data_IF_656307049229
#
_entry.id   IF_656307049229
#
_cell.length_a   1.000
_cell.length_b   1.000
_cell.length_c   1.000
_cell.angle_alpha   90.00
_cell.angle_beta   90.00
_cell.angle_gamma   90.00
#
_symmetry.space_group_name_H-M   'P 1'
#
loop_
_entity.id
_entity.type
_entity.pdbx_description
1 polymer ?
#
# COMPACT_ATOMS: atom_id res chain seq x y z
N UNK A 1 -26.15 -5.53 26.21
CA UNK A 1 -24.13 -5.19 25.90
C UNK A 1 -23.98 -6.15 24.35
N UNK A 2 -23.77 -6.85 24.09
CA UNK A 2 -23.26 -7.94 23.15
C UNK A 2 -23.78 -7.75 22.12
N UNK A 3 -25.23 -7.37 21.71
CA UNK A 3 -25.60 -7.13 20.35
C UNK A 3 -25.47 -5.31 20.15
N UNK A 4 -25.54 -4.40 20.76
CA UNK A 4 -24.93 -3.13 21.08
C UNK A 4 -23.57 -3.05 20.73
N UNK A 5 -22.79 -3.68 20.90
CA UNK A 5 -21.13 -4.20 20.44
C UNK A 5 -21.35 -4.14 19.25
N UNK A 6 -22.06 -5.25 18.71
CA UNK A 6 -22.23 -6.33 17.59
C UNK A 6 -22.56 -5.12 16.54
N UNK A 7 -23.42 -4.16 16.81
CA UNK A 7 -24.00 -2.93 16.03
C UNK A 7 -23.00 -1.88 15.95
N UNK A 8 -22.52 -1.52 16.37
CA UNK A 8 -21.54 -0.29 16.67
C UNK A 8 -20.08 -1.24 15.60
N UNK A 9 -19.47 -1.74 16.00
CA UNK A 9 -18.10 -2.51 15.83
C UNK A 9 -17.96 -2.09 14.88
N UNK A 10 -18.88 -2.65 13.59
CA UNK A 10 -18.16 -2.17 11.94
C UNK A 10 -18.05 -0.55 11.64
N UNK A 11 -18.34 0.50 12.20
CA UNK A 11 -18.72 1.43 12.08
C UNK A 11 -17.29 1.83 12.78
N UNK A 12 -16.66 1.11 13.66
CA UNK A 12 -15.27 1.34 14.18
C UNK A 12 -13.96 1.37 13.41
N UNK A 13 -14.56 0.18 12.79
CA UNK A 13 -13.39 -0.61 11.95
C UNK A 13 -13.47 0.55 10.82
N UNK A 14 -14.81 0.76 10.06
CA UNK A 14 -15.06 1.82 8.61
C UNK A 14 -14.46 3.18 8.82
N UNK A 15 -14.57 3.57 10.23
CA UNK A 15 -14.14 4.87 10.73
C UNK A 15 -12.29 4.85 11.21
N UNK A 16 -11.83 3.37 11.51
CA UNK A 16 -10.24 3.51 11.30
C UNK A 16 -9.60 3.84 10.04
N UNK A 17 -10.06 3.11 8.66
CA UNK A 17 -9.95 3.29 7.39
C UNK A 17 -10.18 4.83 7.16
N UNK A 18 -11.21 5.80 7.50
CA UNK A 18 -11.13 6.71 7.34
C UNK A 18 -10.64 7.88 7.28
N UNK A 19 -9.90 7.66 8.84
CA UNK A 19 -8.87 8.62 9.73
C UNK A 19 -7.37 8.40 9.06
N UNK A 20 -7.48 7.66 8.29
CA UNK A 20 -5.83 6.92 8.05
C UNK A 20 -5.07 7.85 7.21
N UNK A 21 -5.73 8.87 6.21
CA UNK A 21 -5.28 9.70 6.18
C UNK A 21 -4.17 10.63 6.39
N UNK A 22 -5.02 11.05 7.91
CA UNK A 22 -4.79 11.91 8.68
C UNK A 22 -3.92 11.59 10.18
N UNK A 23 -3.32 10.69 9.75
CA UNK A 23 -1.99 9.89 10.50
C UNK A 23 -1.20 10.66 11.16
N UNK A 24 -0.33 11.64 10.34
CA UNK A 24 -0.21 13.04 10.74
C UNK A 24 -0.07 13.68 11.48
N UNK A 25 -1.88 13.90 11.97
CA UNK A 25 -2.40 15.09 12.74
C UNK A 25 -2.93 14.42 13.96
N UNK A 26 -2.94 12.75 13.71
CA UNK A 26 -3.95 12.49 15.18
C UNK A 26 -3.24 10.86 15.29
N UNK A 27 -1.76 10.80 15.58
CA UNK A 27 -1.61 9.43 15.20
C UNK A 27 -1.60 9.03 16.63
N UNK A 28 -2.24 8.91 17.58
CA UNK A 28 -3.24 8.13 18.74
C UNK A 28 -4.04 7.61 18.22
N UNK A 29 -4.90 8.36 17.24
CA UNK A 29 -6.29 7.89 16.78
C UNK A 29 -7.01 6.67 16.45
N UNK A 30 -5.75 6.27 15.60
CA UNK A 30 -5.93 4.67 14.72
C UNK A 30 -5.61 3.79 15.50
N UNK A 31 -4.42 4.18 16.56
CA UNK A 31 -4.31 3.05 17.70
C UNK A 31 -5.57 2.67 18.18
N UNK A 32 -6.00 3.66 19.00
CA UNK A 32 -7.49 3.83 20.03
C UNK A 32 -8.23 3.22 19.48
N UNK A 33 -8.77 3.72 18.39
CA UNK A 33 -9.58 2.97 17.44
C UNK A 33 -9.44 1.20 17.14
N UNK A 34 -8.01 0.85 17.21
CA UNK A 34 -7.62 -0.55 17.52
C UNK A 34 -8.04 -1.54 18.33
N UNK A 35 -7.29 -0.34 19.32
CA UNK A 35 -7.56 -1.05 20.76
C UNK A 35 -8.97 -1.21 21.35
N UNK A 36 -10.20 -0.17 20.86
CA UNK A 36 -11.32 -0.43 20.57
C UNK A 36 -11.88 -1.71 20.35
N UNK A 37 -11.01 -2.11 18.85
CA UNK A 37 -11.61 -3.29 18.16
C UNK A 37 -11.34 -4.26 19.09
N UNK A 38 -9.74 -4.08 19.49
CA UNK A 38 -9.16 -5.30 20.32
C UNK A 38 -9.99 -6.07 21.38
N UNK A 39 -10.83 -4.77 22.17
CA UNK A 39 -11.33 -5.27 23.82
C UNK A 39 -12.80 -5.37 23.15
N UNK A 40 -13.67 -4.90 22.15
CA UNK A 40 -14.64 -5.01 21.80
C UNK A 40 -14.59 -6.59 21.45
N UNK A 41 -13.59 -7.60 20.38
CA UNK A 41 -13.91 -8.85 19.60
C UNK A 41 -14.24 -10.10 20.33
N UNK A 42 -13.59 -10.11 21.52
CA UNK A 42 -13.89 -11.41 21.89
C UNK A 42 -15.45 -11.01 22.30
N UNK A 43 -16.09 -10.38 22.95
CA UNK A 43 -17.37 -10.31 23.09
C UNK A 43 -18.24 -10.22 22.06
N UNK A 44 -17.88 -10.22 20.61
CA UNK A 44 -18.98 -10.81 19.38
C UNK A 44 -18.66 -11.63 18.19
N UNK A 45 -17.15 -11.75 18.47
CA UNK A 45 -16.87 -13.03 17.82
C UNK A 45 -17.38 -14.50 17.95
N UNK A 46 -17.87 -15.41 16.86
CA UNK A 46 -18.42 -16.07 16.95
C UNK A 46 -17.47 -17.61 16.18
N UNK A 47 -17.66 -18.62 16.50
CA UNK A 47 -17.57 -20.03 15.61
C UNK A 47 -17.50 -19.94 14.35
N UNK A 48 -18.60 -19.68 14.26
CA UNK A 48 -18.83 -19.40 13.11
C UNK A 48 -18.11 -18.43 11.91
N UNK A 49 -17.59 -17.36 12.36
CA UNK A 49 -16.79 -15.88 12.09
C UNK A 49 -15.24 -16.50 12.27
N UNK A 50 -14.65 -17.74 12.85
CA UNK A 50 -13.70 -18.17 12.42
C UNK A 50 -13.47 -19.36 11.55
N UNK A 51 -14.56 -19.57 11.16
CA UNK A 51 -14.67 -20.46 9.39
C UNK A 51 -14.27 -19.67 8.31
N UNK A 52 -14.51 -18.57 8.36
CA UNK A 52 -14.85 -17.59 7.01
C UNK A 52 -12.85 -17.47 6.70
N UNK A 53 -12.45 -17.76 7.23
CA UNK A 53 -10.93 -17.33 6.97
C UNK A 53 -10.15 -18.27 6.51
N UNK A 54 -9.26 -17.80 5.84
CA UNK A 54 -8.45 -19.18 4.78
C UNK A 54 -7.27 -19.76 5.67
N UNK A 55 -7.65 -20.83 6.43
CA UNK A 55 -6.59 -21.56 7.03
C UNK A 55 -4.95 -21.14 6.21
N UNK A 56 -4.72 -22.12 5.42
CA UNK A 56 -3.35 -22.34 4.81
C UNK A 56 -3.10 -21.03 4.63
N UNK A 57 -3.90 -20.03 3.70
CA UNK A 57 -2.75 -18.23 3.09
C UNK A 57 -2.70 -17.76 4.99
N UNK A 58 -3.61 -18.05 6.15
CA UNK A 58 -3.09 -17.33 7.17
C UNK A 58 -2.25 -17.91 8.22
N UNK A 59 -1.82 -19.32 7.77
CA UNK A 59 -0.72 -19.90 8.55
C UNK A 59 0.60 -19.36 8.11
N UNK A 60 0.57 -19.71 6.89
CA UNK A 60 2.08 -19.12 6.24
C UNK A 60 2.43 -17.97 6.61
N UNK A 61 1.63 -16.69 6.91
CA UNK A 61 1.52 -15.34 7.39
C UNK A 61 2.12 -15.45 8.97
N UNK A 62 1.16 -16.07 9.86
CA UNK A 62 1.74 -16.42 10.65
C UNK A 62 3.12 -17.19 11.41
N UNK A 63 3.18 -18.14 10.19
CA UNK A 63 4.39 -19.01 10.09
C UNK A 63 5.82 -17.55 10.04
N UNK A 64 5.47 -16.60 9.18
CA UNK A 64 6.54 -16.27 8.46
C UNK A 64 7.13 -15.11 9.99
N UNK A 65 5.77 -14.57 10.80
CA UNK A 65 6.13 -13.50 11.61
C UNK A 65 6.55 -14.22 12.94
N UNK A 66 6.36 -15.75 13.36
CA UNK A 66 6.62 -16.37 14.38
C UNK A 66 8.41 -16.88 14.03
N UNK A 67 8.99 -16.57 12.35
CA UNK A 67 10.29 -17.18 11.90
C UNK A 67 10.89 -15.40 12.60
N UNK A 68 10.63 -14.47 11.74
CA UNK A 68 10.87 -12.86 11.87
C UNK A 68 11.27 -13.19 14.11
N UNK A 69 10.32 -13.82 14.86
CA UNK A 69 10.03 -13.13 16.22
C UNK A 69 11.63 -14.01 17.13
N UNK A 70 11.33 -15.49 16.11
CA UNK A 70 12.25 -16.70 16.77
C UNK A 70 14.01 -15.99 15.95
N UNK A 71 13.98 -15.56 15.00
CA UNK A 71 15.20 -15.06 14.57
C UNK A 71 15.68 -13.82 15.05
N UNK A 72 14.79 -13.39 15.31
CA UNK A 72 15.39 -12.45 16.58
C UNK A 72 15.97 -12.53 17.73
N UNK A 73 15.17 -13.39 18.42
CA UNK A 73 15.01 -14.09 19.66
C UNK A 73 16.79 -14.78 19.52
N UNK A 74 17.06 -15.59 18.89
CA UNK A 74 17.89 -16.46 18.62
C UNK A 74 19.40 -15.23 18.71
N UNK A 75 19.39 -14.46 17.95
CA UNK A 75 20.57 -13.57 17.15
C UNK A 75 20.57 -12.47 18.32
N UNK A 76 19.88 -12.39 19.68
CA UNK A 76 20.12 -12.03 21.00
C UNK A 76 19.40 -10.47 20.35
N UNK A 77 18.39 -10.24 19.59
CA UNK A 77 18.26 -8.65 18.98
C UNK A 77 17.22 -8.53 19.32
N UNK A 78 16.25 -9.33 19.88
CA UNK A 78 14.87 -9.36 20.37
C UNK A 78 13.83 -7.66 20.69
N UNK A 79 14.65 -6.94 21.69
CA UNK A 79 14.40 -5.85 21.92
C UNK A 79 14.33 -4.31 20.72
N UNK A 80 15.13 -4.44 19.52
CA UNK A 80 15.38 -3.55 19.35
C UNK A 80 14.90 -4.20 17.98
N UNK A 81 14.65 -5.72 17.76
CA UNK A 81 13.83 -5.51 16.26
C UNK A 81 12.50 -5.62 16.60
N UNK A 82 12.08 -6.16 17.91
CA UNK A 82 10.19 -6.25 18.13
C UNK A 82 9.50 -4.63 17.71
N UNK A 83 10.49 -3.78 17.66
CA UNK A 83 9.48 -2.64 16.95
C UNK A 83 9.09 -2.40 16.10
N UNK A 84 9.98 -3.17 15.52
CA UNK A 84 9.57 -3.16 13.84
C UNK A 84 8.69 -4.58 13.49
N UNK A 85 9.16 -5.76 14.22
CA UNK A 85 8.26 -6.63 13.79
C UNK A 85 6.53 -6.71 14.48
N UNK A 86 6.47 -5.65 15.55
CA UNK A 86 5.34 -5.59 15.77
C UNK A 86 4.12 -4.84 14.49
N UNK A 87 4.77 -4.20 14.15
CA UNK A 87 4.01 -3.50 12.64
C UNK A 87 3.54 -4.26 11.77
N UNK A 88 4.75 -5.34 11.46
CA UNK A 88 4.46 -6.25 10.54
C UNK A 88 3.14 -7.27 10.98
N UNK A 89 3.02 -7.33 12.87
CA UNK A 89 1.83 -8.37 13.11
C UNK A 89 0.26 -7.66 12.98
N UNK A 90 0.65 -6.02 12.44
CA UNK A 90 -0.65 -5.49 12.49
C UNK A 90 -1.64 -5.96 11.37
N UNK A 91 -0.90 -6.23 9.80
CA UNK A 91 -2.21 -6.73 8.70
C UNK A 91 -2.93 -7.84 8.97
N UNK A 92 -2.25 -8.57 9.78
CA UNK A 92 -2.69 -9.76 10.54
C UNK A 92 -3.98 -9.71 11.22
N UNK A 93 -3.55 -9.10 12.65
CA UNK A 93 -4.57 -8.33 13.39
C UNK A 93 -5.43 -7.69 13.06
N UNK A 94 -5.52 -7.24 12.13
CA UNK A 94 -6.41 -6.54 11.33
C UNK A 94 -7.89 -7.58 10.52
N UNK A 95 -6.55 -8.53 10.31
CA UNK A 95 -7.90 -10.01 9.36
C UNK A 95 -8.59 -10.09 10.22
N UNK A 96 -8.06 -10.84 11.75
CA UNK A 96 -8.79 -11.25 12.97
C UNK A 96 -9.68 -10.13 13.19
N UNK A 97 -9.49 -8.84 13.34
CA UNK A 97 -10.74 -8.10 13.89
C UNK A 97 -11.59 -7.83 12.59
N UNK A 98 -11.15 -8.10 11.70
CA UNK A 98 -12.31 -8.05 10.71
C UNK A 98 -13.37 -9.22 10.67
N UNK A 99 -13.16 -10.37 11.41
CA UNK A 99 -14.06 -11.38 10.94
C UNK A 99 -15.55 -11.45 12.02
N UNK A 100 -15.40 -10.56 12.84
CA UNK A 100 -17.18 -10.41 13.20
C UNK A 100 -17.85 -9.56 12.08
N UNK A 101 -17.36 -9.00 11.26
CA UNK A 101 -18.46 -8.09 10.59
C UNK A 101 -18.81 -8.45 8.96
N UNK A 102 -20.24 -8.71 8.86
CA UNK A 102 -20.98 -9.19 8.07
C UNK A 102 -20.66 -8.62 6.34
N UNK A 103 -20.90 -7.15 6.50
CA UNK A 103 -20.92 -6.19 5.33
C UNK A 103 -20.25 -6.36 4.75
N UNK A 104 -19.18 -7.09 4.11
CA UNK A 104 -17.96 -6.70 2.80
C UNK A 104 -17.94 -5.05 2.45
N UNK A 105 -19.06 -5.00 1.77
CA UNK A 105 -19.68 -3.90 0.66
C UNK A 105 -19.34 -2.92 1.54
N UNK A 106 -19.87 -2.10 2.81
CA UNK A 106 -19.21 -1.03 3.67
C UNK A 106 -17.84 -0.40 3.76
N UNK A 107 -17.61 -2.03 4.26
CA UNK A 107 -15.95 -1.72 4.86
C UNK A 107 -15.02 -1.19 3.07
N UNK A 108 -15.29 -1.28 1.95
CA UNK A 108 -15.12 -1.54 0.87
C UNK A 108 -15.26 -0.06 0.51
N UNK A 109 -16.27 0.37 0.90
CA UNK A 109 -16.58 1.88 0.46
C UNK A 109 -15.65 2.60 1.90
N UNK A 110 -15.43 2.04 2.47
CA UNK A 110 -14.57 3.49 3.48
C UNK A 110 -13.49 3.74 2.55
N UNK A 111 -12.83 2.75 2.09
CA UNK A 111 -11.11 3.37 0.94
C UNK A 111 -11.92 4.26 0.44
N UNK A 112 -12.80 4.08 -0.65
CA UNK A 112 -13.57 5.56 -1.41
C UNK A 112 -13.50 6.37 -0.94
N UNK A 113 -14.59 6.18 0.46
CA UNK A 113 -14.69 7.44 0.98
C UNK A 113 -12.84 8.23 1.49
N UNK A 114 -12.45 7.28 2.36
CA UNK A 114 -11.02 7.78 2.53
C UNK A 114 -10.17 8.11 1.44
N UNK A 115 -10.30 7.98 0.55
CA UNK A 115 -9.42 8.66 -0.61
C UNK A 115 -10.13 9.92 -1.09
N UNK A 116 -11.58 10.13 -1.37
CA UNK A 116 -11.74 11.18 -1.58
C UNK A 116 -11.73 12.44 -0.33
N UNK A 117 -11.55 12.06 0.68
CA UNK A 117 -11.42 12.59 1.80
C UNK A 117 -10.44 13.39 1.84
N UNK A 118 -9.16 12.44 1.24
CA UNK A 118 -7.48 12.90 1.25
C UNK A 118 -7.79 13.82 -0.21
N UNK A 119 -8.24 13.35 -1.05
CA UNK A 119 -8.34 14.50 -2.41
C UNK A 119 -9.17 15.83 -2.39
N UNK A 120 -10.15 15.88 -1.12
CA UNK A 120 -10.93 17.11 -1.08
C UNK A 120 -10.02 17.66 -0.10
N UNK A 121 -9.49 17.39 0.78
CA UNK A 121 -8.08 18.13 1.75
C UNK A 121 -7.00 18.53 0.97
N UNK A 122 -6.65 18.11 0.10
CA UNK A 122 -5.60 18.36 -0.85
C UNK A 122 -6.23 19.72 -1.80
N UNK A 123 -7.14 19.50 -2.42
CA UNK A 123 -7.71 20.51 -3.17
C UNK A 123 -7.81 21.74 -2.28
N UNK A 124 -8.30 21.60 -1.16
CA UNK A 124 -8.78 22.96 -0.06
C UNK A 124 -8.03 23.51 0.32
N UNK A 125 -6.26 22.68 0.89
CA UNK A 125 -4.98 22.95 0.37
C UNK A 125 -4.30 23.75 -0.27
N UNK A 126 -4.25 23.74 -1.60
CA UNK A 126 -4.03 23.60 -2.90
C UNK A 126 -4.42 25.08 -2.56
N UNK A 127 -5.46 25.44 -3.05
CA UNK A 127 -6.46 26.75 -3.03
C UNK A 127 -6.31 27.48 -2.01
N UNK A 128 -5.93 27.07 -0.78
CA UNK A 128 -5.53 28.81 0.52
C UNK A 128 -3.83 28.54 -0.15
N UNK A 129 -2.80 27.68 -0.45
CA UNK A 129 -1.74 28.32 -0.91
C UNK A 129 -1.17 29.08 -1.75
N UNK A 130 -2.12 29.14 -3.27
CA UNK A 130 -2.38 29.84 -4.50
C UNK A 130 -2.97 30.97 -4.01
N UNK A 131 -3.94 31.04 -2.93
CA UNK A 131 -4.29 32.65 -2.55
C UNK A 131 -3.60 33.17 -1.64
N UNK A 132 -2.61 32.69 -0.83
CA UNK A 132 -1.51 33.20 -0.63
C UNK A 132 -0.38 33.41 -1.27
N UNK A 133 -0.28 32.80 -1.98
CA UNK A 133 1.17 33.11 -2.96
C UNK A 133 0.64 33.64 -4.46
N UNK A 134 0.87 34.40 -4.61
CA UNK A 134 0.38 35.46 -6.40
C UNK A 134 1.11 34.55 -7.25
N UNK A 135 1.97 33.75 -7.49
CA UNK A 135 3.18 33.40 -8.03
C UNK A 135 2.90 32.07 -8.26
N UNK A 136 2.44 31.50 -7.87
CA UNK A 136 2.15 29.17 -7.83
C UNK A 136 1.13 29.44 -9.17
N UNK A 137 2.13 28.62 -10.07
CA UNK A 137 1.85 28.17 -10.82
C UNK A 137 0.89 26.96 -11.13
N UNK A 138 0.30 26.61 -11.90
CA UNK A 138 -0.43 25.41 -11.22
C UNK A 138 0.28 24.07 -11.50
N UNK A 139 1.34 24.53 -12.42
CA UNK A 139 2.36 23.03 -12.89
C UNK A 139 3.48 23.25 -11.58
N UNK A 140 3.66 23.77 -10.80
CA UNK A 140 4.00 23.67 -9.69
C UNK A 140 3.95 22.34 -8.33
N UNK A 141 5.19 21.12 -8.43
CA UNK A 141 5.10 19.69 -8.08
C UNK A 141 5.26 19.93 -6.14
N UNK A 142 6.37 21.15 -6.01
CA UNK A 142 6.57 20.85 -4.39
C UNK A 142 5.34 21.45 -3.51
N UNK A 143 4.49 22.48 -4.34
CA UNK A 143 3.66 23.06 -3.13
C UNK A 143 2.41 22.29 -3.38
N UNK A 144 2.80 21.38 -4.23
CA UNK A 144 0.85 20.46 -4.08
C UNK A 144 1.35 19.16 -3.64
N UNK A 145 2.23 19.14 -3.34
CA UNK A 145 3.31 17.80 -2.20
C UNK A 145 3.02 18.66 -0.71
N UNK A 146 3.40 19.35 -0.52
CA UNK A 146 3.10 20.20 0.88
C UNK A 146 1.76 19.98 1.45
N UNK A 147 0.62 20.16 0.20
CA UNK A 147 -0.81 20.22 0.58
C UNK A 147 -1.24 18.65 1.01
N UNK A 148 -0.11 18.00 0.65
CA UNK A 148 -0.77 16.45 1.19
C UNK A 148 -1.04 15.72 2.23
N UNK A 149 -2.17 15.24 2.38
CA UNK A 149 -2.52 15.02 4.40
C UNK A 149 -1.31 13.58 4.57
N UNK A 150 -1.19 12.89 3.70
CA UNK A 150 0.22 11.81 4.04
C UNK A 150 0.82 11.67 3.01
N UNK A 151 2.10 11.38 3.04
CA UNK A 151 3.33 10.98 2.03
C UNK A 151 2.49 10.32 0.50
N UNK A 152 2.77 11.25 -0.53
CA UNK A 152 2.38 10.82 -2.10
C UNK A 152 2.43 9.46 -2.17
N UNK A 153 3.26 8.72 -1.53
CA UNK A 153 3.44 7.14 -2.23
C UNK A 153 2.41 6.83 -1.52
N UNK A 154 2.07 6.99 0.29
CA UNK A 154 0.79 6.47 0.54
C UNK A 154 -0.70 7.02 0.19
N UNK A 155 -0.72 8.07 -0.54
CA UNK A 155 -2.07 8.56 -0.81
C UNK A 155 -2.43 7.85 -2.41
N UNK A 156 -0.78 7.83 -3.33
CA UNK A 156 -0.88 6.66 -4.61
C UNK A 156 -1.85 5.27 -4.19
N UNK A 157 -1.42 4.79 -3.23
CA UNK A 157 -1.93 3.97 -3.01
C UNK A 157 -3.17 3.83 -2.65
N UNK A 158 -3.87 4.71 -1.63
CA UNK A 158 -5.20 4.90 -1.43
C UNK A 158 -5.94 4.88 -2.55
N UNK A 159 -5.51 5.75 -3.15
CA UNK A 159 -6.04 6.20 -4.50
C UNK A 159 -6.26 4.80 -5.72
N UNK A 160 -5.24 4.14 -5.97
CA UNK A 160 -5.19 2.44 -6.40
C UNK A 160 -5.94 1.68 -5.95
N UNK A 161 -5.99 1.48 -4.59
CA UNK A 161 -7.00 0.31 -3.98
C UNK A 161 -8.30 1.31 -4.09
N UNK A 162 -8.62 2.25 -4.19
CA UNK A 162 -10.13 2.69 -4.31
C UNK A 162 -10.40 2.56 -5.83
N UNK A 163 -9.67 2.71 -6.77
CA UNK A 163 -9.43 2.49 -8.24
C UNK A 163 -10.13 1.09 -8.07
N UNK A 164 -9.67 0.10 -7.88
CA UNK A 164 -9.57 -1.07 -7.81
C UNK A 164 -10.67 -2.02 -7.14
N UNK A 165 -11.50 -1.03 -5.83
CA UNK A 165 -12.51 -1.29 -5.55
C UNK A 165 -13.60 -0.97 -5.80
N UNK A 166 -13.61 0.23 -6.89
CA UNK A 166 -14.37 0.44 -7.32
C UNK A 166 -15.05 -0.17 -8.92
N UNK A 167 -13.78 -0.64 -9.53
CA UNK A 167 -13.73 -1.51 -10.75
C UNK A 167 -14.06 -2.51 -10.08
N UNK A 168 -14.22 -3.23 -9.16
CA UNK A 168 -14.59 -4.52 -8.60
C UNK A 168 -16.39 -4.19 -8.63
N UNK A 169 -17.00 -3.39 -8.45
CA UNK A 169 -18.37 -3.08 -8.67
C UNK A 169 -18.83 -2.59 -9.69
N UNK A 170 -18.38 -2.49 -10.61
CA UNK A 170 -18.72 -2.14 -11.98
C UNK A 170 -19.59 -2.99 -12.17
N UNK A 171 -20.78 -3.17 -12.62
CA UNK A 171 -21.45 -4.14 -13.24
C UNK A 171 -21.66 -4.07 -14.96
N UNK A 172 -22.02 -4.95 -15.56
CA UNK A 172 -21.90 -4.79 -16.90
C UNK A 172 -23.58 -4.58 -17.36
N UNK A 173 -24.22 -5.06 -16.93
CA UNK A 173 -25.49 -4.74 -17.07
C UNK A 173 -25.68 -3.11 -16.66
N UNK A 174 -26.34 -2.17 -17.02
CA UNK A 174 -26.99 -0.63 -16.44
C UNK A 174 -27.59 -0.85 -14.71
N UNK A 175 -26.52 -0.25 -14.10
CA UNK A 175 -26.72 -0.29 -12.90
C UNK A 175 -26.82 1.51 -12.04
N UNK A 176 -27.43 1.72 -11.58
CA UNK A 176 -27.59 3.02 -10.74
C UNK A 176 -26.36 3.80 -10.71
N UNK A 177 -25.79 2.72 -9.30
CA UNK A 177 -24.23 2.63 -8.95
C UNK A 177 -23.40 2.96 -9.61
N UNK A 178 -23.46 2.81 -10.70
CA UNK A 178 -22.32 2.38 -11.87
C UNK A 178 -21.85 3.83 -12.26
N UNK A 179 -22.31 4.79 -12.50
CA UNK A 179 -21.64 6.29 -12.27
C UNK A 179 -20.83 6.63 -11.52
N UNK A 180 -21.44 6.10 -9.81
CA UNK A 180 -20.52 6.60 -8.86
C UNK A 180 -19.05 6.22 -8.32
N UNK A 181 -19.22 4.54 -9.43
CA UNK A 181 -18.04 4.30 -9.38
C UNK A 181 -17.39 4.77 -10.61
N UNK A 182 -17.85 4.61 -11.60
CA UNK A 182 -16.63 5.49 -12.55
C UNK A 182 -16.71 6.73 -12.28
N UNK A 183 -17.38 7.62 -11.67
CA UNK A 183 -17.06 8.76 -10.99
C UNK A 183 -15.80 8.74 -10.49
N UNK A 184 -15.31 7.51 -9.25
CA UNK A 184 -14.82 7.42 -8.45
C UNK A 184 -13.31 6.84 -9.42
N UNK A 185 -13.30 6.12 -10.02
CA UNK A 185 -12.17 5.95 -10.93
C UNK A 185 -11.98 7.19 -11.56
N UNK A 186 -12.38 7.57 -12.04
CA UNK A 186 -12.05 9.52 -13.25
C UNK A 186 -11.03 10.17 -12.13
N UNK A 187 -11.68 10.13 -10.83
CA UNK A 187 -11.84 11.34 -9.85
C UNK A 187 -10.17 11.07 -9.37
N UNK A 188 -10.00 9.23 -9.10
CA UNK A 188 -8.47 8.85 -8.38
C UNK A 188 -7.76 9.01 -9.35
N UNK A 189 -8.05 8.78 -10.83
CA UNK A 189 -7.05 8.96 -11.94
C UNK A 189 -6.93 10.25 -12.07
N UNK A 190 -7.45 10.84 -12.38
CA UNK A 190 -6.78 12.28 -12.53
C UNK A 190 -6.22 13.13 -11.46
N UNK A 191 -6.71 12.53 -9.79
CA UNK A 191 -6.03 13.44 -9.02
C UNK A 191 -4.39 12.44 -8.79
N UNK A 192 -4.18 11.10 -9.19
CA UNK A 192 -2.83 10.57 -9.45
C UNK A 192 -2.17 11.65 -10.27
N UNK A 193 -2.88 12.08 -11.76
CA UNK A 193 -1.78 12.90 -12.55
C UNK A 193 -1.65 13.88 -12.01
N UNK A 194 -2.83 14.27 -11.30
CA UNK A 194 -2.51 16.03 -10.80
C UNK A 194 -1.16 16.10 -9.41
N UNK A 195 -1.08 15.33 -8.91
CA UNK A 195 0.10 14.84 -7.46
C UNK A 195 1.29 14.28 -8.37
N UNK A 196 1.16 13.43 -9.61
CA UNK A 196 2.17 12.67 -10.24
C UNK A 196 2.90 11.88 -9.59
N UNK A 197 2.28 11.41 -8.77
CA UNK A 197 2.74 10.05 -8.13
C UNK A 197 3.01 9.03 -8.93
N UNK A 198 4.45 9.08 -9.22
CA UNK A 198 5.39 8.29 -10.19
C UNK A 198 4.84 7.00 -9.88
N UNK A 199 5.22 6.27 -9.17
CA UNK A 199 5.11 4.69 -8.03
C UNK A 199 3.24 4.33 -8.56
N UNK A 200 2.72 4.95 -8.53
CA UNK A 200 0.80 4.54 -8.54
C UNK A 200 0.61 4.85 -9.78
N UNK A 201 1.12 5.44 -10.82
CA UNK A 201 0.99 5.77 -12.44
C UNK A 201 1.67 4.44 -13.05
N UNK A 202 2.86 4.09 -12.79
CA UNK A 202 3.56 3.08 -12.96
C UNK A 202 2.68 1.55 -12.50
N UNK A 203 2.25 1.40 -11.51
CA UNK A 203 1.41 0.21 -10.73
C UNK A 203 -0.33 0.40 -11.82
N UNK A 204 -0.75 1.42 -11.68
CA UNK A 204 -1.70 1.64 -12.43
C UNK A 204 -1.62 1.15 -13.91
N UNK A 205 -0.86 1.72 -14.69
CA UNK A 205 0.11 0.98 -15.82
C UNK A 205 -0.27 -0.31 -15.76
N UNK A 206 0.88 -0.94 -14.78
CA UNK A 206 0.59 -2.72 -14.93
C UNK A 206 -0.41 -3.45 -14.80
N UNK A 207 -1.26 -2.62 -13.83
CA UNK A 207 -3.00 -3.29 -13.82
C UNK A 207 -3.37 -3.27 -14.91
N UNK A 208 -3.80 -1.62 -15.50
CA UNK A 208 -4.21 -1.70 -17.05
C UNK A 208 -4.01 -3.11 -17.77
N UNK A 209 -2.27 -3.00 -17.97
CA UNK A 209 -1.83 -4.59 -18.66
C UNK A 209 -2.25 -5.56 -18.24
N UNK A 210 -2.51 -6.17 -16.80
CA UNK A 210 -2.71 -7.15 -16.37
C UNK A 210 -4.31 -7.26 -16.49
N UNK A 211 -5.03 -6.67 -16.95
CA UNK A 211 -6.38 -6.75 -17.20
C UNK A 211 -6.75 -7.20 -18.58
N UNK A 212 -5.78 -6.85 -19.49
CA UNK A 212 -6.30 -7.49 -20.59
C UNK A 212 -5.80 -8.84 -20.92
N UNK A 213 -5.25 -9.85 -20.09
CA UNK A 213 -4.84 -11.14 -19.77
C UNK A 213 -6.61 -11.86 -19.24
N UNK A 214 -7.28 -11.13 -18.55
CA UNK A 214 -8.37 -11.33 -17.77
C UNK A 214 -9.44 -11.15 -19.11
N UNK A 215 -10.26 -11.79 -19.05
CA UNK A 215 -11.93 -12.22 -20.30
C UNK A 215 -11.39 -13.03 -21.24
N UNK A 216 -12.72 -12.64 -22.57
CA UNK A 216 -13.07 -12.92 -23.55
C UNK A 216 -12.40 -11.97 -24.43
N UNK A 217 -11.73 -12.04 -25.84
CA UNK A 217 -11.20 -11.55 -26.67
C UNK A 217 -9.77 -10.61 -26.22
N UNK A 218 -9.21 -11.70 -25.48
CA UNK A 218 -7.73 -11.35 -24.75
C UNK A 218 -7.08 -10.44 -26.10
N UNK A 219 -6.40 -11.39 -27.27
CA UNK A 219 -5.72 -10.83 -28.45
C UNK A 219 -5.26 -9.25 -28.74
N UNK A 220 -6.91 -8.76 -29.24
CA UNK A 220 -7.13 -8.07 -30.01
C UNK A 220 -7.12 -6.84 -28.68
N UNK A 221 -7.68 -6.93 -27.50
CA UNK A 221 -7.65 -6.21 -26.16
C UNK A 221 -5.42 -5.58 -25.91
N UNK A 222 -4.83 -6.56 -25.98
CA UNK A 222 -3.81 -6.89 -25.85
C UNK A 222 -2.78 -6.33 -26.87
N UNK A 223 -3.37 -6.12 -28.44
CA UNK A 223 -2.73 -5.60 -29.29
C UNK A 223 -3.05 -3.95 -29.32
N UNK A 224 -4.44 -3.81 -28.69
CA UNK A 224 -4.96 -2.32 -28.86
C UNK A 224 -3.96 -1.48 -27.89
N UNK A 225 -3.70 -2.21 -26.35
CA UNK A 225 -3.52 -1.98 -25.51
C UNK A 225 -1.83 -1.62 -25.64
N UNK A 226 -1.32 -2.62 -26.15
CA UNK A 226 0.35 -2.38 -26.98
C UNK A 226 0.78 -1.21 -27.53
N UNK A 227 -0.55 -1.16 -28.66
CA UNK A 227 -0.47 0.07 -29.76
C UNK A 227 -0.34 1.49 -29.03
N UNK A 228 -1.31 1.66 -28.15
CA UNK A 228 -1.82 2.80 -27.66
C UNK A 228 -0.58 3.19 -26.85
N UNK A 229 0.05 2.24 -25.78
CA UNK A 229 1.20 2.33 -25.23
C UNK A 229 2.86 2.48 -25.84
N UNK A 230 2.94 2.16 -26.99
CA UNK A 230 3.90 2.44 -27.75
C UNK A 230 3.94 3.98 -28.48
N UNK A 231 2.59 4.03 -28.77
CA UNK A 231 2.42 5.54 -29.19
C UNK A 231 2.37 6.43 -27.97
N UNK A 232 1.93 6.12 -26.74
CA UNK A 232 2.38 7.84 -25.98
C UNK A 232 3.59 7.48 -25.45
N UNK A 233 4.46 6.48 -25.35
CA UNK A 233 5.73 6.24 -25.05
C UNK A 233 6.58 6.89 -26.54
N UNK A 234 6.09 7.24 -27.42
CA UNK A 234 6.87 7.83 -29.14
C UNK A 234 6.47 9.29 -28.89
N UNK A 235 5.15 9.50 -28.32
CA UNK A 235 4.48 11.03 -28.48
C UNK A 235 5.81 11.67 -27.31
N UNK A 236 5.78 10.84 -26.01
CA UNK A 236 6.67 11.75 -24.87
C UNK A 236 7.91 11.76 -25.14
N UNK A 237 8.71 11.06 -25.83
CA UNK A 237 9.78 10.68 -26.17
C UNK A 237 9.91 12.25 -27.17
N UNK A 238 9.12 11.98 -28.18
CA UNK A 238 9.16 13.72 -29.23
C UNK A 238 9.09 14.92 -28.51
N UNK A 239 8.14 14.75 -27.40
CA UNK A 239 7.36 16.18 -27.01
C UNK A 239 8.04 16.36 -25.55
N UNK A 240 8.73 15.82 -24.74
CA UNK A 240 9.36 15.50 -23.44
C UNK A 240 10.87 15.09 -23.61
N UNK A 241 11.73 15.37 -24.23
CA UNK A 241 12.51 15.44 -23.95
C UNK A 241 13.31 14.76 -22.76
N UNK A 242 13.40 16.47 -22.14
CA UNK A 242 13.82 16.60 -20.31
C UNK A 242 13.26 15.59 -19.70
N UNK A 243 12.11 15.12 -20.00
CA UNK A 243 11.69 13.87 -18.69
C UNK A 243 12.32 12.65 -19.10
N UNK A 244 13.10 12.06 -20.30
CA UNK A 244 14.08 11.39 -20.23
C UNK A 244 15.45 11.06 -20.04
N UNK A 245 16.34 12.60 -19.65
CA UNK A 245 16.92 13.41 -19.29
C UNK A 245 17.53 13.13 -17.88
N UNK A 246 18.55 12.15 -17.78
CA UNK A 246 19.14 11.74 -15.82
C UNK A 246 18.74 14.12 -15.87
N UNK A 247 18.29 14.22 -14.56
CA UNK A 247 18.89 15.56 -14.16
C UNK A 247 20.09 15.44 -13.61
N UNK A 248 20.87 16.08 -13.82
CA UNK A 248 22.39 16.47 -13.48
C UNK A 248 22.48 17.68 -12.52
N UNK A 249 21.90 18.48 -12.57
CA UNK A 249 21.74 19.67 -11.59
C UNK A 249 21.14 19.59 -10.31
N UNK A 250 21.39 18.68 -9.13
CA UNK A 250 21.09 18.63 -7.88
C UNK A 250 21.24 19.52 -7.01
N UNK A 251 21.18 20.77 -7.03
CA UNK A 251 21.86 21.58 -7.09
C UNK A 251 20.26 22.91 -5.99
N UNK A 252 19.20 22.67 -6.35
CA UNK A 252 18.16 23.64 -6.06
C UNK A 252 17.01 22.73 -5.65
N UNK A 253 16.89 22.19 -5.39
CA UNK A 253 15.28 21.54 -4.79
C UNK A 253 15.65 21.12 -3.01
N UNK A 254 14.71 22.14 -2.54
CA UNK A 254 14.03 21.97 -1.16
C UNK A 254 13.18 20.89 -0.77
N UNK A 255 14.29 19.52 -0.28
CA UNK A 255 13.31 18.29 -0.33
C UNK A 255 12.32 18.09 0.62
N UNK A 256 11.27 17.79 0.67
CA UNK A 256 10.14 17.09 1.74
C UNK A 256 10.23 15.42 1.67
N UNK A 257 10.42 14.76 2.29
CA UNK A 257 9.79 13.34 2.41
C UNK A 257 9.04 12.30 1.45
N UNK A 258 8.36 13.11 1.45
CA UNK A 258 7.22 12.39 0.27
C UNK A 258 7.72 12.35 -0.99
N UNK A 259 8.89 12.79 -1.58
CA UNK A 259 9.18 12.64 -3.04
C UNK A 259 10.37 12.72 -3.36
N UNK A 260 10.92 11.80 -2.69
CA UNK A 260 12.02 11.08 -3.00
C UNK A 260 12.61 11.05 -4.81
N UNK A 261 13.19 11.82 -4.94
CA UNK A 261 13.82 11.50 -6.64
C UNK A 261 14.27 10.51 -6.55
N UNK A 262 14.43 9.51 -7.88
CA UNK A 262 15.11 8.42 -8.35
C UNK A 262 16.87 8.41 -7.98
N UNK A 263 17.12 9.68 -8.02
CA UNK A 263 18.84 9.49 -7.88
C UNK A 263 18.89 9.35 -6.03
N UNK A 264 18.22 10.00 -5.24
CA UNK A 264 18.03 9.48 -3.62
C UNK A 264 17.43 8.07 -3.74
N UNK A 265 16.70 7.79 -4.21
CA UNK A 265 16.89 6.20 -4.13
C UNK A 265 18.34 5.28 -4.75
N UNK A 266 18.57 6.10 -5.38
CA UNK A 266 19.54 4.81 -6.13
C UNK A 266 20.89 5.03 -4.70
N UNK A 267 21.07 6.25 -4.24
CA UNK A 267 22.16 6.36 -2.90
C UNK A 267 21.73 5.72 -1.72
N UNK A 268 20.67 5.33 -2.04
CA UNK A 268 19.76 4.29 -0.54
C UNK A 268 20.35 2.82 -1.58
N UNK A 269 19.84 2.52 -2.61
CA UNK A 269 20.04 0.98 -2.69
C UNK A 269 21.87 0.81 -3.33
N UNK A 270 22.36 1.93 -3.35
CA UNK A 270 24.00 1.55 -3.16
C UNK A 270 24.37 1.60 -1.99
N UNK A 271 24.25 2.36 -0.48
CA UNK A 271 24.56 2.15 0.48
C UNK A 271 24.04 0.69 1.07
N UNK A 272 22.62 0.47 0.61
CA UNK A 272 22.27 -0.84 1.02
C UNK A 272 22.84 -2.25 0.34
N UNK A 273 23.70 -1.84 -0.72
CA UNK A 273 24.26 -3.11 -1.35
C UNK A 273 25.61 -2.81 -0.63
N UNK A 274 26.34 -1.75 -0.72
CA UNK A 274 27.64 -1.59 0.51
C UNK A 274 27.53 -2.55 1.92
N UNK A 275 26.50 -2.36 2.15
CA UNK A 275 26.24 -3.16 3.74
C UNK A 275 26.48 -4.93 3.73
N UNK A 276 25.44 -5.34 2.24
CA UNK A 276 25.19 -6.70 1.97
C UNK A 276 26.64 -7.20 1.23
N UNK A 277 27.48 -6.56 0.58
CA UNK A 277 28.88 -6.72 0.69
C UNK A 277 29.59 -6.90 1.56
N UNK A 278 30.18 -6.04 2.58
CA UNK A 278 30.28 -5.64 3.99
C UNK A 278 30.00 -6.83 4.74
N UNK A 279 29.41 -7.14 4.97
CA UNK A 279 28.50 -7.94 6.05
C UNK A 279 27.88 -8.79 5.31
N UNK A 280 28.39 -10.48 5.84
CA UNK A 280 27.16 -11.60 5.25
C UNK A 280 26.11 -11.30 6.23
N UNK A 281 25.29 -10.34 5.48
CA UNK A 281 23.96 -10.71 5.87
C UNK A 281 23.15 -11.81 6.07
N UNK A 282 24.08 -12.89 5.03
CA UNK A 282 23.78 -13.95 5.07
C UNK A 282 22.44 -14.70 5.69
N UNK A 283 22.00 -15.96 6.34
CA UNK A 283 20.86 -16.32 6.36
C UNK A 283 20.01 -15.43 7.07
N UNK A 284 20.27 -14.86 8.03
CA UNK A 284 19.70 -14.73 9.37
C UNK A 284 19.92 -13.17 9.15
N UNK A 285 20.39 -12.37 8.42
CA UNK A 285 20.39 -10.92 8.71
C UNK A 285 21.32 -10.33 10.14
N UNK A 286 20.99 -9.09 9.60
CA UNK A 286 21.69 -8.56 10.58
C UNK A 286 21.04 -7.37 11.98
N UNK A 287 19.63 -7.46 11.64
CA UNK A 287 18.73 -7.19 12.08
C UNK A 287 17.98 -5.37 11.62
N UNK A 288 16.54 -5.55 11.93
CA UNK A 288 16.53 -3.88 11.35
C UNK A 288 16.60 -2.44 11.84
N UNK A 289 16.99 -2.76 13.48
CA UNK A 289 17.67 -1.67 13.64
C UNK A 289 19.08 -1.19 13.33
N UNK A 290 20.06 -2.37 13.53
CA UNK A 290 21.45 -2.41 12.85
C UNK A 290 21.52 -1.88 11.22
N UNK A 291 20.29 -2.53 10.37
CA UNK A 291 20.28 -1.91 9.40
C UNK A 291 20.16 -0.55 9.28
N UNK A 292 19.24 -0.06 9.98
CA UNK A 292 18.84 1.53 10.10
C UNK A 292 20.47 2.31 10.02
N UNK A 293 20.85 1.82 11.23
CA UNK A 293 22.34 2.56 11.91
C UNK A 293 23.48 2.65 10.81
N UNK A 294 23.66 1.20 10.23
CA UNK A 294 24.40 1.16 9.13
C UNK A 294 23.89 2.07 7.66
N UNK A 295 23.03 2.30 6.95
CA UNK A 295 22.57 3.09 6.47
C UNK A 295 22.84 4.38 6.92
N UNK A 296 22.63 5.37 7.83
CA UNK A 296 22.61 5.74 8.35
C UNK A 296 24.43 6.65 8.47
N UNK A 297 24.90 5.74 8.93
CA UNK A 297 26.69 5.93 8.77
C UNK A 297 26.81 5.51 7.31
N UNK A 298 27.07 5.01 6.52
CA UNK A 298 26.91 4.78 5.34
C UNK A 298 26.57 6.06 4.36
N UNK A 299 25.32 6.90 4.72
CA UNK A 299 25.11 8.12 4.13
C UNK A 299 25.99 9.34 4.86
N UNK A 300 26.52 8.83 5.88
CA UNK A 300 27.60 10.19 6.39
C UNK A 300 29.20 10.21 5.94
N UNK A 301 28.99 8.83 5.40
CA UNK A 301 30.25 8.55 4.56
C UNK A 301 30.46 9.15 3.26
N UNK A 302 29.56 8.90 2.45
CA UNK A 302 29.32 8.64 0.97
C UNK A 302 29.01 9.73 0.05
N UNK A 303 27.73 10.28 0.87
CA UNK A 303 27.28 11.61 0.39
C UNK A 303 27.90 12.72 0.59
N UNK A 304 28.21 13.40 -0.56
CA UNK A 304 29.30 14.40 -0.51
C UNK A 304 28.57 15.60 -0.36
N UNK A 305 28.05 15.92 -0.81
CA UNK A 305 26.55 17.28 -0.43
C UNK A 305 26.25 17.23 0.85
N UNK A 306 26.65 18.42 1.63
CA UNK A 306 26.66 18.49 2.92
C UNK A 306 25.15 18.42 3.30
N UNK A 307 24.15 19.01 2.28
CA UNK A 307 22.97 19.46 2.69
C UNK A 307 22.27 17.94 2.30
N UNK A 308 22.27 17.43 1.74
CA UNK A 308 21.84 16.09 1.16
C UNK A 308 21.66 15.00 2.04
N UNK A 309 23.37 15.05 2.19
CA UNK A 309 23.63 14.64 3.65
C UNK A 309 22.95 14.55 5.03
N UNK A 310 23.26 15.77 5.37
CA UNK A 310 22.33 16.20 6.88
C UNK A 310 20.94 15.48 6.57
N UNK A 311 20.09 15.98 5.72
CA UNK A 311 18.76 15.74 5.28
C UNK A 311 18.60 14.22 5.41
N UNK A 312 19.40 13.06 4.69
CA UNK A 312 20.03 11.57 4.85
C UNK A 312 19.89 11.01 6.34
N UNK A 313 20.99 12.03 6.74
CA UNK A 313 21.17 11.51 8.57
C UNK A 313 19.66 11.83 9.31
N UNK A 314 19.29 12.99 9.13
CA UNK A 314 18.13 13.40 10.14
C UNK A 314 16.92 12.69 9.50
N UNK A 315 16.83 11.86 8.94
CA UNK A 315 15.36 11.76 8.39
C UNK A 315 15.64 10.03 8.50
N UNK A 316 16.74 9.76 8.89
CA UNK A 316 17.28 8.41 8.76
C UNK A 316 16.45 6.92 7.62
N UNK A 317 16.44 7.70 6.11
CA UNK A 317 15.62 6.76 5.69
C UNK A 317 16.49 5.42 5.40
N UNK A 318 15.21 4.62 5.37
CA UNK A 318 15.46 3.04 5.33
C UNK A 318 15.37 2.75 3.77
N UNK A 319 15.36 1.57 3.58
CA UNK A 319 16.00 0.57 2.27
C UNK A 319 15.07 1.09 1.29
N UNK A 320 13.83 1.55 1.77
CA UNK A 320 13.10 2.14 0.54
C UNK A 320 12.74 0.91 -0.75
N UNK A 321 12.96 -0.51 0.06
CA UNK A 321 12.12 -1.65 -0.59
C UNK A 321 12.02 -2.46 0.21
N UNK A 322 11.14 -3.34 0.17
CA UNK A 322 10.84 -4.23 1.19
C UNK A 322 11.35 -5.89 0.98
N UNK A 323 11.94 -5.94 -0.06
CA UNK A 323 12.57 -7.15 -0.33
C UNK A 323 14.45 -6.81 0.09
N UNK A 324 14.77 -5.43 -0.16
CA UNK A 324 15.87 -5.77 0.31
C UNK A 324 16.26 -5.37 1.95
N UNK A 325 15.11 -5.01 2.46
CA UNK A 325 14.91 -4.79 4.07
C UNK A 325 14.94 -6.02 4.90
N UNK A 326 14.17 -6.82 4.29
CA UNK A 326 14.03 -8.17 5.18
C UNK A 326 15.62 -9.37 4.63
N UNK A 327 15.70 -8.90 3.28
CA UNK A 327 17.25 -9.53 2.92
C UNK A 327 18.40 -8.95 4.17
N UNK A 328 18.82 -7.45 3.98
CA UNK A 328 19.90 -7.30 5.16
C UNK A 328 19.45 -7.09 6.15
N UNK A 329 17.83 -6.97 6.56
CA UNK A 329 17.41 -6.90 7.93
C UNK A 329 17.11 -8.20 8.87
N UNK A 330 16.56 -9.42 7.86
CA UNK A 330 16.48 -10.70 8.38
C UNK A 330 16.31 -11.61 7.96
N UNK A 331 17.91 -11.45 7.13
CA UNK A 331 18.03 -12.49 6.25
C UNK A 331 17.50 -13.18 4.99
N UNK A 332 17.99 -14.13 4.29
CA UNK A 332 17.54 -14.71 3.00
C UNK A 332 16.24 -15.57 2.99
N UNK A 333 16.88 -16.31 4.33
CA UNK A 333 15.45 -17.02 4.58
C UNK A 333 14.30 -16.23 5.08
N UNK A 334 14.03 -15.44 5.12
CA UNK A 334 13.12 -14.43 5.39
C UNK A 334 12.40 -13.87 4.49
N UNK A 335 13.32 -13.44 3.24
CA UNK A 335 13.22 -12.93 1.89
C UNK A 335 12.27 -13.95 1.09
N UNK A 336 13.42 -15.24 1.13
CA UNK A 336 12.29 -16.61 0.58
C UNK A 336 11.08 -16.70 1.17
N UNK A 337 10.85 -16.75 2.83
CA UNK A 337 9.24 -17.37 3.00
C UNK A 337 8.34 -16.06 2.72
N UNK A 338 9.10 -14.94 2.52
CA UNK A 338 8.18 -13.62 2.28
C UNK A 338 7.87 -13.74 0.80
N UNK A 339 8.36 -14.04 -0.49
CA UNK A 339 8.62 -14.50 -1.54
C UNK A 339 7.59 -15.37 -1.86
N UNK A 340 7.73 -16.71 -1.10
CA UNK A 340 7.17 -17.55 -0.88
C UNK A 340 5.72 -17.55 -0.79
N UNK A 341 5.09 -16.35 0.30
CA UNK A 341 3.54 -16.10 0.70
C UNK A 341 3.00 -15.31 -0.29
N UNK A 342 3.90 -14.56 -1.19
CA UNK A 342 3.39 -13.41 -2.31
C UNK A 342 3.21 -14.85 -3.62
N UNK A 343 3.92 -15.36 -4.05
CA UNK A 343 3.88 -16.30 -4.96
C UNK A 343 2.39 -17.13 -4.23
N UNK A 344 2.36 -17.67 -3.39
CA UNK A 344 1.26 -18.77 -2.70
C UNK A 344 0.45 -17.71 -2.89
N UNK A 345 0.20 -16.84 -2.73
CA UNK A 345 -1.38 -15.58 -2.82
C UNK A 345 -1.92 -15.70 -4.26
N UNK A 346 -0.55 -14.97 -4.94
CA UNK A 346 -0.73 -15.17 -6.16
C UNK A 346 -1.18 -16.63 -6.97
N UNK A 347 -0.47 -17.73 -6.87
CA UNK A 347 -1.23 -18.73 -7.22
C UNK A 347 -2.39 -19.15 -7.11
N UNK A 348 -3.15 -19.00 -5.52
CA UNK A 348 -4.11 -19.14 -5.69
C UNK A 348 -5.44 -18.17 -6.21
N UNK A 349 -4.65 -16.96 -6.26
CA UNK A 349 -5.45 -16.10 -6.93
C UNK A 349 -5.82 -15.80 -8.80
N UNK A 350 -4.60 -16.33 -9.10
CA UNK A 350 -4.54 -15.67 -10.44
C UNK A 350 -6.15 -15.81 -11.42
N UNK A 351 -6.44 -16.90 -11.19
CA UNK A 351 -7.77 -16.93 -12.05
C UNK A 351 -8.69 -15.95 -12.12
N UNK A 352 -8.23 -14.65 -10.81
CA UNK A 352 -9.31 -13.66 -10.76
C UNK A 352 -8.31 -12.55 -11.15
N UNK A 353 -9.08 -11.43 -11.72
CA UNK A 353 -8.52 -10.38 -11.99
C UNK A 353 -8.25 -9.60 -10.69
N UNK A 354 -9.16 -9.20 -9.69
CA UNK A 354 -9.58 -8.26 -9.08
C UNK A 354 -8.57 -8.91 -7.75
N UNK A 355 -8.38 -9.96 -7.32
CA UNK A 355 -7.41 -10.30 -6.47
C UNK A 355 -5.89 -10.36 -7.17
N UNK A 356 -5.87 -11.04 -8.17
CA UNK A 356 -4.60 -10.84 -8.56
C UNK A 356 -3.58 -9.03 -8.83
N UNK A 357 -4.98 -8.72 -9.40
CA UNK A 357 -4.52 -7.19 -9.07
C UNK A 357 -4.43 -6.21 -7.54
N UNK A 358 -4.98 -6.40 -6.67
CA UNK A 358 -4.20 -6.08 -5.36
C UNK A 358 -3.13 -7.05 -4.61
N UNK A 359 -3.03 -8.10 -5.11
CA UNK A 359 -1.70 -8.40 -4.68
C UNK A 359 -0.56 -8.09 -5.54
N UNK A 360 -0.59 -7.47 -7.44
CA UNK A 360 0.39 -6.96 -7.73
C UNK A 360 0.77 -5.71 -7.33
N UNK A 361 -0.29 -5.06 -6.76
CA UNK A 361 0.06 -3.56 -6.09
C UNK A 361 0.88 -3.52 -5.19
N UNK A 362 0.57 -4.94 -4.18
CA UNK A 362 1.41 -4.82 -3.23
C UNK A 362 2.72 -5.20 -3.65
N UNK A 363 3.08 -5.85 -4.62
CA UNK A 363 4.13 -6.16 -4.73
C UNK A 363 4.80 -5.13 -5.34
N UNK A 364 4.57 -4.04 -6.66
CA UNK A 364 4.65 -3.36 -7.00
C UNK A 364 5.17 -2.53 -6.09
N UNK A 365 4.53 -2.14 -5.36
CA UNK A 365 4.79 -1.15 -4.08
C UNK A 365 5.52 -1.44 -2.66
N UNK A 366 6.10 -2.95 -2.99
CA UNK A 366 7.19 -3.09 -2.03
C UNK A 366 8.81 -3.17 -2.87
N UNK A 367 8.47 -2.65 -4.12
CA UNK A 367 9.50 -2.40 -4.53
C UNK A 367 10.32 -1.38 -4.63
N UNK A 368 9.59 -0.12 -4.13
CA UNK A 368 9.80 0.98 -4.08
C UNK A 368 9.77 1.85 -2.41
N UNK A 369 9.10 0.98 -2.35
CA UNK A 369 8.90 1.67 -0.04
C UNK A 369 8.69 0.44 0.55
N UNK A 370 8.99 0.41 1.98
CA UNK A 370 8.74 0.00 2.50
C UNK A 370 7.74 0.13 3.98
N UNK A 371 6.38 -0.64 3.27
CA UNK A 371 5.05 -0.81 3.59
C UNK A 371 4.69 -1.61 5.32
N UNK A 372 6.12 -1.63 5.52
CA UNK A 372 6.46 -1.98 7.22
C UNK A 372 6.53 -1.35 8.11
N UNK A 373 7.15 -0.03 7.52
CA UNK A 373 8.11 0.74 8.59
C UNK A 373 7.55 1.66 8.79
N UNK A 374 5.74 2.24 8.21
CA UNK A 374 4.82 3.36 8.39
C UNK A 374 3.65 1.88 8.54
N UNK A 375 2.99 2.90 9.72
CA UNK A 375 1.92 2.14 10.22
C UNK A 375 0.58 2.29 8.87
N UNK A 376 0.33 3.29 8.15
CA UNK A 376 -0.84 3.52 7.28
C UNK A 376 -0.07 2.36 6.02
N UNK A 377 1.00 2.04 5.81
CA UNK A 377 1.23 1.03 5.26
C UNK A 377 0.63 -0.03 5.60
N UNK A 378 1.50 -0.20 6.55
CA UNK A 378 0.52 -2.01 7.30
C UNK A 378 -0.88 -2.30 7.85
N UNK A 379 -1.28 -0.93 7.54
CA UNK A 379 -3.28 -1.08 8.05
C UNK A 379 -3.99 -1.24 6.07
N UNK A 380 -3.28 -0.75 5.26
CA UNK A 380 -3.67 -0.72 4.06
C UNK A 380 -2.80 -2.08 3.42
N UNK A 381 -2.25 -2.87 3.85
CA UNK A 381 -2.05 -4.33 3.59
C UNK A 381 -2.66 -5.28 4.39
N UNK A 382 -3.30 -5.03 5.46
CA UNK A 382 -3.91 -5.20 6.76
C UNK A 382 -5.67 -5.66 5.32
N UNK A 383 -6.23 -4.13 4.85
CA UNK A 383 -7.04 -4.30 3.72
C UNK A 383 -7.30 -4.96 3.04
N UNK A 384 -5.85 -5.09 2.27
CA UNK A 384 -5.94 -5.99 1.41
C UNK A 384 -5.98 -7.33 1.76
N UNK A 385 -5.21 -7.81 2.73
CA UNK A 385 -5.43 -9.27 3.17
C UNK A 385 -6.60 -10.09 3.80
N UNK A 386 -7.45 -8.69 4.38
CA UNK A 386 -8.73 -9.16 4.53
C UNK A 386 -9.69 -9.53 3.33
N UNK A 387 -9.24 -9.11 2.49
CA UNK A 387 -9.89 -8.97 0.70
C UNK A 387 -9.00 -10.59 0.34
N UNK A 388 -8.10 -11.07 0.64
CA UNK A 388 -7.73 -12.16 0.19
C UNK A 388 -7.62 -13.61 1.48
N UNK A 389 -7.85 -13.25 2.34
CA UNK A 389 -8.33 -14.40 3.28
C UNK A 389 -9.38 -14.81 3.54
N UNK A 390 -10.20 -13.60 3.84
CA UNK A 390 -11.63 -14.03 3.55
C UNK A 390 -12.54 -14.24 2.53
N UNK A 391 -13.21 -15.60 3.12
CA UNK A 391 -13.78 -16.28 2.41
C UNK A 391 -15.23 -15.66 2.52
N UNK A 392 -15.71 -15.08 1.24
CA UNK A 392 -17.29 -14.53 0.96
C UNK A 392 -18.27 -15.18 0.05
N UNK A 393 -17.77 -16.45 0.01
CA UNK A 393 -18.62 -17.17 -0.84
C UNK A 393 -19.48 -17.84 -0.64
N UNK A 394 -19.76 -17.80 0.65
CA UNK A 394 -21.47 -18.46 1.80
C UNK A 394 -22.37 -17.15 1.95
N UNK A 395 -22.09 -15.91 1.67
CA UNK A 395 -22.70 -14.83 1.54
C UNK A 395 -23.36 -14.19 -0.31
N UNK A 396 -22.21 -14.90 -1.34
CA UNK A 396 -22.75 -15.01 -2.29
C UNK A 396 -23.75 -15.96 -3.02
N UNK A 397 -23.16 -17.38 -2.09
CA UNK A 397 -24.14 -18.06 -2.86
C UNK A 397 -25.51 -18.22 -2.17
N UNK A 398 -25.73 -17.55 -0.78
CA UNK A 398 -27.07 -17.85 -0.43
C UNK A 398 -28.02 -16.46 -0.90
N UNK A 399 -27.33 -15.52 -1.91
CA UNK A 399 -28.05 -14.81 -2.55
C UNK A 399 -28.30 -15.09 -4.09
N UNK A 400 -27.67 -15.79 -4.19
CA UNK A 400 -27.79 -16.44 -5.53
C UNK A 400 -29.28 -17.62 -5.82
N UNK A 401 -28.97 -17.99 -4.06
CA UNK A 401 -30.23 -19.33 -3.98
C UNK A 401 -31.52 -18.13 -3.89
N UNK A 402 -31.32 -17.25 -2.63
CA UNK A 402 -32.46 -16.53 -2.70
C UNK A 402 -33.37 -16.28 -3.79
N UNK A 403 -32.77 -15.60 -4.84
CA UNK A 403 -32.82 -15.15 -6.16
C UNK A 403 -33.47 -16.10 -6.98
N UNK A 404 -32.69 -17.25 -6.78
CA UNK A 404 -33.51 -18.43 -8.11
C UNK A 404 -34.64 -18.68 -6.90
N UNK A 405 -35.24 -18.83 -5.89
CA UNK A 405 -36.38 -19.01 -5.07
C UNK A 405 -37.51 -18.18 -5.33
N UNK A 406 -36.92 -16.87 -5.38
CA UNK A 406 -38.12 -15.79 -5.70
C UNK A 406 -38.53 -15.43 -7.27
N UNK A 407 -38.00 -16.11 -8.35
CA UNK A 407 -38.46 -16.53 -9.64
C UNK A 407 -39.12 -18.05 -10.12
N UNK A 408 -39.41 -18.64 -9.01
CA UNK A 408 -40.28 -19.63 -8.78
C UNK A 408 -41.24 -19.82 -8.03
#
# INVERSE_FOLDING_TARGET
MRILLAAIYPYVFILLYLILPFDEYVRALPNILMLILVIAFPFIITKKDLKKISISSTLLLVFFILFLLANSLIQGRFELDFVFIKTMMLPIGIVFLYLPIADFKKVNKAIIFSSFIAIIYTLVQFLILVNQNSDVSILFFQETVDALLIDRVYVGLLCLLSILISYKYLTKKYHPDNKYYLASIIINVSYLLLIMSKTALVILFFLVVLRQFYGKEKKIRLTITVVVLVAILITSYFKFPTVFQPSTDISEVTYTESSLPLGYRTQIWDCTSKIINENTSGLFGIGFRETANKLVLCYKNEIEDIETRQNFIDKRFNTHNQYLDFYVSAGLISLILFLGILFFLVYKNYKHFFPTALILSIILFGMVENYFHRQVGAYYLGFVLVILLINNKNILDKKLNESLSDDS
#
